data_IF_774090276347
#
_entry.id   IF_774090276347
#
_cell.length_a   1.000
_cell.length_b   1.000
_cell.length_c   1.000
_cell.angle_alpha   90.00
_cell.angle_beta   90.00
_cell.angle_gamma   90.00
#
_symmetry.space_group_name_H-M   'P 1'
#
loop_
_entity.id
_entity.type
_entity.pdbx_description
1 polymer ?
#
# COMPACT_ATOMS: atom_id res chain seq x y z
N UNK A 1 14.75 -87.31 -44.48
CA UNK A 1 16.23 -87.50 -44.80
C UNK A 1 17.27 -86.12 -43.73
N UNK A 2 18.28 -86.46 -43.15
CA UNK A 2 19.33 -85.77 -43.45
C UNK A 2 18.99 -84.11 -43.53
N UNK A 3 19.53 -83.31 -42.32
CA UNK A 3 21.02 -83.57 -41.13
C UNK A 3 21.01 -82.42 -40.43
N UNK A 4 21.61 -82.48 -39.66
CA UNK A 4 22.32 -81.44 -38.14
C UNK A 4 23.80 -81.46 -39.34
N UNK A 5 23.56 -80.10 -38.83
CA UNK A 5 25.13 -79.28 -39.41
C UNK A 5 25.21 -78.02 -38.51
N UNK A 6 26.32 -77.92 -37.57
CA UNK A 6 27.10 -77.02 -36.86
C UNK A 6 27.09 -75.69 -37.70
N UNK A 7 27.79 -74.20 -36.63
CA UNK A 7 28.59 -74.52 -36.00
C UNK A 7 28.41 -72.57 -35.26
N UNK A 8 29.13 -72.89 -34.08
CA UNK A 8 28.82 -71.24 -33.39
C UNK A 8 29.91 -70.40 -34.03
N UNK A 9 29.83 -69.05 -33.34
CA UNK A 9 30.98 -68.16 -33.58
C UNK A 9 30.28 -66.77 -34.88
N UNK A 10 31.14 -65.69 -34.56
CA UNK A 10 31.53 -64.87 -33.44
C UNK A 10 31.56 -63.85 -32.98
N UNK A 11 31.70 -63.70 -31.85
CA UNK A 11 31.28 -62.27 -30.71
C UNK A 11 32.14 -61.09 -31.24
N UNK A 12 31.95 -59.80 -30.72
CA UNK A 12 33.12 -58.86 -30.92
C UNK A 12 33.13 -57.87 -32.22
N UNK A 13 32.74 -56.45 -32.08
CA UNK A 13 33.43 -55.44 -32.36
C UNK A 13 32.85 -54.05 -31.80
N UNK A 14 34.06 -54.04 -30.53
CA UNK A 14 33.05 -52.93 -29.73
C UNK A 14 33.29 -51.27 -30.38
N UNK A 15 32.11 -50.94 -30.22
CA UNK A 15 32.07 -49.35 -31.15
C UNK A 15 31.65 -48.34 -29.82
N UNK A 16 32.46 -48.12 -28.50
CA UNK A 16 32.61 -46.88 -27.86
C UNK A 16 32.34 -45.61 -28.58
N UNK A 17 30.88 -45.48 -28.92
CA UNK A 17 30.75 -44.23 -29.73
C UNK A 17 30.67 -42.65 -28.38
N UNK A 18 31.17 -41.66 -28.39
CA UNK A 18 31.59 -40.73 -27.44
C UNK A 18 29.85 -39.72 -27.10
N UNK A 19 28.75 -40.56 -27.12
CA UNK A 19 27.58 -39.61 -26.82
C UNK A 19 27.66 -38.49 -25.17
N UNK A 20 28.23 -39.05 -24.70
CA UNK A 20 28.27 -38.55 -23.29
C UNK A 20 28.50 -36.87 -22.91
N UNK A 21 29.13 -36.45 -24.09
CA UNK A 21 29.29 -34.93 -24.53
C UNK A 21 28.15 -34.10 -24.48
N UNK A 22 27.51 -34.31 -25.35
CA UNK A 22 26.13 -33.54 -25.87
C UNK A 22 25.47 -32.82 -24.76
N UNK A 23 24.99 -33.88 -24.02
CA UNK A 23 24.16 -33.85 -22.43
C UNK A 23 24.52 -32.85 -21.42
N UNK A 24 25.94 -33.01 -21.37
CA UNK A 24 26.41 -31.74 -20.34
C UNK A 24 26.64 -30.49 -20.70
N UNK A 25 26.99 -30.64 -22.12
CA UNK A 25 26.65 -28.73 -22.94
C UNK A 25 25.06 -28.26 -22.94
N UNK A 26 24.42 -29.13 -23.02
CA UNK A 26 22.67 -28.94 -23.32
C UNK A 26 22.09 -28.47 -21.45
N UNK A 27 22.50 -29.06 -20.23
CA UNK A 27 22.37 -29.24 -18.94
C UNK A 27 22.83 -27.97 -18.61
N UNK A 28 24.27 -27.41 -19.05
CA UNK A 28 25.02 -25.99 -18.80
C UNK A 28 23.95 -25.04 -19.45
N UNK A 29 23.67 -24.95 -20.57
CA UNK A 29 23.12 -23.91 -21.24
C UNK A 29 21.74 -23.35 -20.41
N UNK A 30 20.93 -25.15 -20.46
CA UNK A 30 19.33 -24.63 -19.74
C UNK A 30 20.20 -23.55 -18.21
N UNK A 31 21.35 -24.32 -17.99
CA UNK A 31 21.12 -23.86 -16.44
C UNK A 31 21.36 -21.96 -16.51
N UNK A 32 22.35 -22.18 -17.50
CA UNK A 32 22.85 -20.25 -17.35
C UNK A 32 21.73 -19.74 -18.02
N UNK A 33 20.64 -20.16 -18.85
CA UNK A 33 19.31 -19.42 -19.76
C UNK A 33 18.42 -19.74 -18.03
N UNK A 34 18.59 -20.34 -17.27
CA UNK A 34 17.54 -20.34 -15.96
C UNK A 34 18.02 -19.27 -15.15
N UNK A 35 19.13 -19.11 -14.84
CA UNK A 35 19.76 -18.41 -14.09
C UNK A 35 20.14 -17.02 -14.83
N UNK A 36 20.24 -16.21 -15.97
CA UNK A 36 20.06 -15.59 -16.63
C UNK A 36 18.01 -14.82 -16.53
N UNK A 37 17.36 -16.16 -16.78
CA UNK A 37 15.87 -15.36 -16.25
C UNK A 37 15.53 -15.51 -14.98
N UNK A 38 16.22 -15.72 -14.04
CA UNK A 38 16.27 -15.32 -12.92
C UNK A 38 16.81 -13.82 -12.16
N UNK A 39 17.93 -13.84 -12.88
CA UNK A 39 18.85 -12.65 -13.02
C UNK A 39 17.60 -11.21 -13.21
N UNK A 40 17.13 -11.57 -14.60
CA UNK A 40 15.92 -10.50 -15.49
C UNK A 40 14.65 -10.67 -14.42
N UNK A 41 14.31 -11.44 -13.59
CA UNK A 41 12.95 -11.35 -12.68
C UNK A 41 13.11 -10.91 -11.31
N UNK A 42 14.24 -10.62 -11.21
CA UNK A 42 14.89 -10.03 -9.99
C UNK A 42 14.89 -8.35 -9.93
N UNK A 43 15.03 -8.15 -11.24
CA UNK A 43 14.77 -6.80 -11.11
C UNK A 43 13.66 -5.74 -11.81
N UNK A 44 12.65 -6.07 -10.88
CA UNK A 44 11.10 -5.18 -10.52
C UNK A 44 10.74 -5.38 -8.78
N UNK A 45 11.48 -4.86 -7.96
CA UNK A 45 11.38 -4.90 -6.44
C UNK A 45 10.48 -3.44 -6.51
N UNK A 46 9.23 -3.17 -6.80
CA UNK A 46 8.38 -2.03 -6.61
C UNK A 46 8.22 -1.73 -5.24
N UNK A 47 9.01 -0.62 -4.86
CA UNK A 47 9.26 -0.05 -3.62
C UNK A 47 7.85 0.61 -3.31
N UNK A 48 7.00 0.27 -3.09
CA UNK A 48 5.64 0.60 -2.16
C UNK A 48 6.10 0.85 -1.32
N UNK A 49 5.58 2.29 -0.45
CA UNK A 49 5.92 2.93 0.33
C UNK A 49 5.56 2.40 1.98
N UNK A 50 6.41 1.73 2.74
CA UNK A 50 5.80 0.99 3.64
C UNK A 50 5.13 1.64 4.78
N UNK A 51 3.95 2.08 5.04
CA UNK A 51 2.95 2.52 5.96
C UNK A 51 2.42 2.19 7.08
N UNK A 52 2.33 2.27 8.05
CA UNK A 52 1.87 1.65 9.68
C UNK A 52 1.25 2.07 10.72
N UNK A 53 0.65 2.11 11.34
CA UNK A 53 0.09 2.87 11.78
C UNK A 53 0.22 2.25 13.68
N UNK A 54 0.76 3.32 14.36
CA UNK A 54 1.09 2.97 15.18
C UNK A 54 -0.03 3.69 16.68
N UNK A 55 0.16 3.35 17.57
CA UNK A 55 -0.88 3.96 18.84
C UNK A 55 -2.44 4.01 18.71
N UNK A 56 -2.27 3.14 17.66
CA UNK A 56 -4.00 2.86 17.43
C UNK A 56 -5.08 2.95 18.90
N UNK A 57 -5.67 3.98 19.31
CA UNK A 57 -6.52 4.38 20.64
C UNK A 57 -7.72 4.10 19.52
N UNK A 58 -9.55 3.74 20.27
CA UNK A 58 -10.44 3.77 19.63
C UNK A 58 -11.36 3.77 21.23
N UNK A 59 -11.19 5.29 21.89
CA UNK A 59 -11.80 5.77 22.78
C UNK A 59 -13.99 5.74 22.62
N UNK A 60 -14.73 5.47 23.56
CA UNK A 60 -16.18 5.63 23.55
C UNK A 60 -16.73 6.53 24.63
N UNK A 61 -16.53 7.57 24.23
CA UNK A 61 -17.20 8.97 24.84
C UNK A 61 -18.70 9.20 24.19
N UNK A 62 -19.23 9.96 25.30
CA UNK A 62 -20.78 10.50 25.64
C UNK A 62 -21.44 10.94 24.43
N UNK A 63 -20.41 11.44 23.64
CA UNK A 63 -20.84 12.21 21.91
C UNK A 63 -20.60 11.06 21.22
N UNK A 64 -19.85 10.20 21.18
CA UNK A 64 -19.18 9.17 19.89
C UNK A 64 -17.87 8.49 20.37
N UNK A 65 -17.89 7.35 19.34
CA UNK A 65 -16.79 6.97 19.16
C UNK A 65 -15.27 7.96 18.49
N UNK A 66 -13.67 8.19 19.38
CA UNK A 66 -13.54 8.45 18.82
C UNK A 66 -11.45 7.74 18.76
N UNK A 67 -11.00 8.08 17.47
CA UNK A 67 -9.80 7.50 17.02
C UNK A 67 -8.26 8.42 17.12
N UNK A 68 -7.69 8.26 17.65
CA UNK A 68 -6.43 8.48 18.12
C UNK A 68 -5.24 7.56 17.46
N UNK A 69 -3.93 8.20 16.67
CA UNK A 69 -2.89 7.57 16.59
C UNK A 69 -2.01 7.71 15.58
N UNK A 70 -1.04 7.01 15.06
CA UNK A 70 0.25 7.87 14.42
C UNK A 70 0.11 7.34 13.08
N UNK A 71 0.62 7.94 12.07
CA UNK A 71 0.92 7.28 10.61
C UNK A 71 2.55 7.14 10.84
N UNK A 72 3.28 6.44 10.72
CA UNK A 72 4.48 5.83 9.87
C UNK A 72 5.01 5.37 8.93
N UNK A 73 5.31 6.49 8.06
CA UNK A 73 5.44 6.37 6.57
C UNK A 73 6.98 7.27 6.76
N UNK A 74 7.97 7.06 5.85
CA UNK A 74 8.89 8.42 5.26
C UNK A 74 8.09 8.58 4.03
N UNK A 75 8.33 9.82 3.33
CA UNK A 75 7.89 10.36 2.56
C UNK A 75 8.89 10.52 1.16
N UNK A 76 8.44 9.55 0.29
CA UNK A 76 9.48 9.54 -1.06
C UNK A 76 10.10 10.66 -1.89
N UNK A 77 11.42 10.53 -1.70
CA UNK A 77 11.66 12.05 -2.92
C UNK A 77 11.28 12.99 -3.38
N UNK A 78 10.25 11.54 -4.67
CA UNK A 78 9.62 12.34 -5.56
C UNK A 78 8.18 13.49 -5.32
N UNK A 79 7.77 12.80 -4.04
CA UNK A 79 6.59 13.52 -3.42
C UNK A 79 7.02 14.90 -2.66
N UNK A 80 8.46 14.84 -2.22
CA UNK A 80 9.29 16.31 -1.61
C UNK A 80 9.30 17.14 -2.55
N UNK A 81 9.88 16.28 -3.81
CA UNK A 81 10.75 17.49 -4.59
C UNK A 81 9.08 18.06 -5.31
N UNK A 82 8.69 17.53 -5.06
CA UNK A 82 6.69 18.00 -5.54
C UNK A 82 6.19 18.48 -5.26
N UNK A 83 6.73 18.59 -3.74
CA UNK A 83 5.97 19.70 -3.02
C UNK A 83 6.83 20.79 -2.85
N UNK A 84 8.06 21.09 -2.63
CA UNK A 84 8.93 21.99 -3.23
C UNK A 84 8.81 22.77 -4.59
N UNK A 85 8.44 22.10 -5.59
CA UNK A 85 7.86 22.69 -6.89
C UNK A 85 6.45 23.61 -6.86
N UNK A 86 5.82 23.57 -5.60
CA UNK A 86 4.45 23.96 -5.43
C UNK A 86 3.08 22.97 -5.38
N UNK A 87 3.62 22.06 -5.48
CA UNK A 87 2.34 20.70 -6.16
C UNK A 87 1.43 20.54 -4.64
N UNK A 88 0.94 20.49 -4.76
CA UNK A 88 -0.63 20.16 -3.49
C UNK A 88 -0.68 18.77 -3.25
N UNK A 89 -0.22 18.37 -2.28
CA UNK A 89 -0.87 16.70 -2.05
C UNK A 89 -2.07 16.64 -1.01
N UNK A 90 -2.60 15.56 -1.30
CA UNK A 90 -4.06 15.35 -0.41
C UNK A 90 -3.90 13.75 -0.25
N UNK A 91 -3.82 13.88 1.30
CA UNK A 91 -3.86 12.24 1.95
C UNK A 91 -5.45 12.36 2.85
N UNK A 92 -6.03 11.20 2.68
CA UNK A 92 -7.34 11.15 2.82
C UNK A 92 -7.05 9.70 3.66
N UNK A 93 -7.58 9.86 5.07
CA UNK A 93 -7.85 8.80 5.90
C UNK A 93 -9.62 8.35 5.66
N UNK A 94 -9.83 7.37 5.74
CA UNK A 94 -11.22 6.89 5.65
C UNK A 94 -11.46 5.61 7.01
N UNK A 95 -12.44 6.01 7.59
CA UNK A 95 -13.23 4.81 8.35
C UNK A 95 -14.29 4.37 8.42
N UNK A 96 -14.74 3.01 8.17
CA UNK A 96 -16.06 2.72 8.14
C UNK A 96 -16.33 1.53 9.10
N UNK A 97 -16.95 1.29 9.88
CA UNK A 97 -17.83 0.53 10.67
C UNK A 97 -19.11 -0.37 10.44
N UNK A 98 -18.83 -1.78 10.12
CA UNK A 98 -19.36 -2.90 9.94
C UNK A 98 -19.60 -3.49 11.12
N UNK A 99 -21.24 -3.61 11.09
CA UNK A 99 -21.81 -4.81 11.71
C UNK A 99 -21.56 -6.35 10.88
N UNK A 100 -21.58 -7.17 11.65
CA UNK A 100 -21.56 -8.44 11.14
C UNK A 100 -23.11 -8.75 11.10
N UNK A 101 -24.00 -9.07 10.45
CA UNK A 101 -25.44 -9.62 10.59
C UNK A 101 -25.00 -10.54 9.93
N UNK A 102 -25.62 -12.14 10.58
CA UNK A 102 -25.59 -13.27 10.60
C UNK A 102 -26.06 -14.00 9.19
N UNK A 103 -27.04 -13.39 8.38
CA UNK A 103 -28.24 -13.89 7.42
C UNK A 103 -28.27 -13.30 6.30
N UNK A 104 -27.59 -11.86 5.92
CA UNK A 104 -27.65 -11.29 5.24
C UNK A 104 -26.59 -9.99 4.98
N UNK A 105 -25.66 -9.55 4.63
CA UNK A 105 -24.01 -8.92 4.02
C UNK A 105 -24.32 -7.97 5.01
N UNK A 106 -23.14 -7.48 5.57
CA UNK A 106 -22.54 -6.79 6.98
C UNK A 106 -23.37 -5.12 6.14
N UNK A 107 -23.87 -4.73 7.19
CA UNK A 107 -24.01 -3.28 7.49
C UNK A 107 -22.96 -2.41 8.07
N UNK A 108 -23.01 -1.16 6.90
CA UNK A 108 -22.12 -0.14 7.73
C UNK A 108 -22.98 0.58 8.41
N UNK A 109 -22.27 0.64 9.59
CA UNK A 109 -23.08 1.54 10.57
C UNK A 109 -22.65 3.22 10.75
N UNK A 110 -21.45 3.23 10.15
CA UNK A 110 -20.35 5.21 10.21
C UNK A 110 -19.56 4.42 8.78
N UNK A 111 -19.39 5.89 8.22
CA UNK A 111 -18.26 6.03 7.91
C UNK A 111 -17.89 8.04 8.20
N UNK A 112 -16.87 7.68 8.42
CA UNK A 112 -15.78 9.23 8.44
C UNK A 112 -14.74 8.93 7.49
N UNK A 113 -14.53 10.50 7.04
CA UNK A 113 -13.32 10.79 6.57
C UNK A 113 -13.15 11.89 7.07
N UNK A 114 -11.41 12.15 6.82
CA UNK A 114 -9.92 12.96 7.18
C UNK A 114 -9.08 13.22 6.05
N UNK A 115 -9.28 14.24 5.39
CA UNK A 115 -9.22 15.06 4.42
C UNK A 115 -7.83 15.82 4.79
N UNK A 116 -6.61 15.66 4.52
CA UNK A 116 -5.29 16.65 4.78
C UNK A 116 -4.54 17.00 3.91
N UNK A 117 -4.58 18.15 3.65
CA UNK A 117 -4.04 18.83 2.10
C UNK A 117 -2.80 19.59 2.64
N UNK A 118 -1.43 19.26 2.45
CA UNK A 118 0.15 19.52 2.47
C UNK A 118 0.51 20.46 1.06
N UNK A 119 1.26 21.52 2.02
CA UNK A 119 1.36 22.11 0.31
C UNK A 119 2.75 22.91 1.24
N UNK A 120 3.89 23.10 0.04
CA UNK A 120 4.39 24.35 0.44
C UNK A 120 4.51 25.35 -0.09
N UNK A 121 4.76 26.71 0.19
CA UNK A 121 4.88 28.18 0.06
C UNK A 121 6.20 28.58 -1.00
N UNK A 122 6.78 28.49 -1.68
CA UNK A 122 7.99 28.92 -2.19
C UNK A 122 8.28 30.48 -1.77
N UNK A 123 7.73 31.25 -2.26
CA UNK A 123 7.51 32.63 -1.77
C UNK A 123 7.57 33.27 -0.27
N UNK A 124 7.27 32.65 0.38
CA UNK A 124 7.17 32.44 1.87
C UNK A 124 8.34 31.91 2.65
N UNK A 125 8.63 30.62 2.04
CA UNK A 125 9.08 29.50 2.78
C UNK A 125 8.52 29.01 3.48
N UNK A 126 7.25 28.95 3.97
CA UNK A 126 6.70 28.16 4.60
C UNK A 126 5.52 27.20 4.52
N UNK A 127 5.85 25.85 4.94
CA UNK A 127 4.93 24.73 5.27
C UNK A 127 3.13 25.07 5.52
N UNK A 128 2.50 24.53 4.53
CA UNK A 128 0.80 24.41 5.15
C UNK A 128 0.69 23.18 5.11
N UNK A 129 -0.33 23.23 6.32
CA UNK A 129 -1.13 21.65 6.46
C UNK A 129 -2.78 22.44 7.09
N UNK A 130 -3.48 21.82 6.02
CA UNK A 130 -4.88 21.74 6.21
C UNK A 130 -6.09 20.65 6.59
N UNK A 131 -6.84 20.43 7.95
CA UNK A 131 -7.54 19.26 8.04
C UNK A 131 -9.34 19.30 7.41
N UNK A 132 -9.71 18.96 7.15
CA UNK A 132 -10.85 18.83 6.90
C UNK A 132 -11.75 17.67 7.40
N UNK A 133 -13.32 17.63 7.30
CA UNK A 133 -13.87 16.25 7.37
C UNK A 133 -14.77 16.22 5.83
N UNK A 134 -14.24 16.80 4.81
CA UNK A 134 -14.79 16.68 3.70
C UNK A 134 -13.83 16.92 2.96
N UNK A 135 -13.87 16.65 1.40
CA UNK A 135 -12.63 16.95 0.75
C UNK A 135 -12.67 18.34 0.10
N UNK A 136 -11.49 18.86 -0.45
CA UNK A 136 -11.16 20.51 -0.30
C UNK A 136 -11.72 20.55 -1.87
N UNK A 137 -12.97 21.68 -2.08
CA UNK A 137 -13.47 22.08 -3.50
C UNK A 137 -12.41 22.84 -3.87
N UNK A 138 -12.63 23.70 -5.10
CA UNK A 138 -11.89 24.51 -5.89
C UNK A 138 -13.02 26.01 -5.09
N UNK A 139 -13.39 26.15 -4.22
CA UNK A 139 -14.12 27.12 -4.04
C UNK A 139 -14.07 27.40 -2.24
N UNK A 140 -13.42 26.52 -1.78
CA UNK A 140 -12.66 26.72 -0.65
C UNK A 140 -13.48 26.95 0.75
N UNK A 141 -14.98 27.14 0.25
CA UNK A 141 -15.88 27.01 1.72
C UNK A 141 -16.65 26.16 2.89
N UNK A 142 -15.28 25.34 2.51
CA UNK A 142 -15.06 24.26 3.88
C UNK A 142 -14.53 24.55 4.96
N UNK A 143 -15.30 24.47 6.10
CA UNK A 143 -14.55 24.14 7.60
C UNK A 143 -13.70 23.78 7.12
N UNK A 144 -12.22 24.32 7.43
CA UNK A 144 -10.85 23.55 7.84
C UNK A 144 -9.98 24.27 9.09
N UNK A 145 -9.44 23.15 9.30
CA UNK A 145 -8.50 23.68 10.33
C UNK A 145 -6.78 23.81 9.52
N UNK A 146 -6.65 25.11 9.26
CA UNK A 146 -5.53 25.07 8.47
C UNK A 146 -4.20 25.97 9.68
N UNK A 147 -3.25 25.38 9.66
CA UNK A 147 -1.57 25.55 10.35
C UNK A 147 -0.48 25.61 9.62
N UNK A 148 0.33 26.22 9.88
CA UNK A 148 1.75 26.58 9.48
C UNK A 148 2.81 26.51 9.77
N UNK A 149 3.53 26.03 9.20
CA UNK A 149 5.19 25.18 9.77
C UNK A 149 6.37 26.01 9.06
N UNK A 150 7.59 25.77 9.80
CA UNK A 150 8.73 26.15 8.97
C UNK A 150 9.49 25.41 8.59
N UNK A 151 9.36 23.95 8.83
CA UNK A 151 10.25 23.10 8.65
C UNK A 151 9.17 22.04 7.94
N UNK A 152 9.87 20.82 7.01
CA UNK A 152 9.19 20.02 6.18
C UNK A 152 8.60 18.74 7.43
N UNK A 153 9.11 18.49 8.37
CA UNK A 153 9.26 17.41 9.54
C UNK A 153 8.01 17.61 10.52
N UNK A 154 8.10 19.07 10.63
CA UNK A 154 6.88 19.62 11.86
C UNK A 154 5.34 19.36 10.52
N UNK A 155 5.84 19.70 9.42
CA UNK A 155 4.42 19.34 8.73
C UNK A 155 4.39 18.05 8.82
N UNK A 156 5.17 17.31 8.46
CA UNK A 156 4.72 15.95 8.22
C UNK A 156 3.91 15.32 9.43
N UNK A 157 4.60 16.11 10.53
CA UNK A 157 4.13 14.84 11.81
C UNK A 157 2.73 15.15 12.41
N UNK A 158 2.29 16.71 11.65
CA UNK A 158 0.85 16.99 11.74
C UNK A 158 -0.07 16.14 10.79
N UNK A 159 0.68 16.14 9.46
CA UNK A 159 0.11 15.17 8.48
C UNK A 159 -0.23 13.94 9.21
N UNK A 160 1.09 13.22 9.66
CA UNK A 160 0.90 11.71 10.46
C UNK A 160 -0.07 11.40 11.97
N UNK A 161 -0.09 12.17 12.47
CA UNK A 161 -0.92 12.81 13.99
C UNK A 161 -2.45 12.79 13.19
N UNK A 162 -3.01 12.15 14.31
CA UNK A 162 -4.68 11.59 14.66
C UNK A 162 -4.95 11.72 15.62
N UNK A 163 -5.36 12.31 16.41
CA UNK A 163 -5.74 13.01 17.96
C UNK A 163 -7.65 13.12 18.27
N UNK A 164 -8.12 12.52 18.68
CA UNK A 164 -9.51 12.54 19.17
C UNK A 164 -10.33 12.66 17.98
N UNK A 165 -10.21 12.35 16.88
CA UNK A 165 -11.30 12.40 15.42
C UNK A 165 -12.65 11.68 16.11
N UNK A 166 -13.04 12.06 16.13
CA UNK A 166 -15.05 11.61 16.34
C UNK A 166 -15.01 10.65 14.90
N UNK A 167 -14.89 9.18 14.73
CA UNK A 167 -15.50 8.97 13.60
C UNK A 167 -16.52 7.89 13.92
N UNK A 168 -18.04 7.65 14.75
CA UNK A 168 -19.25 7.61 14.61
C UNK A 168 -19.62 8.79 16.12
N UNK A 169 -21.21 8.14 16.17
CA UNK A 169 -22.05 8.75 17.32
C UNK A 169 -22.21 7.62 17.89
N UNK A 170 -21.99 8.31 19.38
CA UNK A 170 -22.78 7.02 20.36
C UNK A 170 -23.54 6.25 20.25
N UNK A 171 -24.73 6.52 19.21
CA UNK A 171 -25.93 6.09 19.22
C UNK A 171 -25.92 5.01 18.10
N UNK A 172 -24.76 4.95 17.11
CA UNK A 172 -24.90 3.85 15.67
C UNK A 172 -24.07 3.06 16.32
N UNK A 173 -23.25 3.39 17.07
CA UNK A 173 -22.09 2.88 17.58
C UNK A 173 -22.79 1.35 18.93
N UNK A 174 -23.37 0.27 18.49
CA UNK A 174 -24.07 -0.34 19.70
C UNK A 174 -23.27 -1.18 20.00
N UNK A 175 -22.55 -1.66 21.80
CA UNK A 175 -21.65 -1.90 22.33
C UNK A 175 -22.21 -3.68 22.54
N UNK A 176 -22.77 -4.38 22.23
CA UNK A 176 -23.44 -5.47 21.81
C UNK A 176 -22.94 -6.20 20.94
N UNK A 177 -23.12 -5.06 19.85
CA UNK A 177 -22.61 -5.53 18.34
C UNK A 177 -21.25 -6.52 18.10
N UNK A 178 -21.42 -7.12 17.44
CA UNK A 178 -19.82 -8.05 16.41
C UNK A 178 -20.07 -7.18 15.21
N UNK A 179 -18.76 -5.84 15.57
CA UNK A 179 -18.44 -4.76 14.65
C UNK A 179 -16.70 -4.95 14.50
N UNK A 180 -16.96 -4.10 13.44
CA UNK A 180 -15.61 -4.48 12.52
C UNK A 180 -15.54 -3.16 12.07
N UNK A 181 -13.85 -2.84 12.41
CA UNK A 181 -13.59 -1.43 12.06
C UNK A 181 -12.25 -1.56 10.67
N UNK A 182 -12.99 -0.73 10.03
CA UNK A 182 -12.07 -0.72 8.44
C UNK A 182 -11.25 0.16 8.32
N UNK A 183 -9.94 0.68 8.13
CA UNK A 183 -9.13 2.02 8.28
C UNK A 183 -8.32 1.94 7.22
N UNK A 184 -8.17 2.92 6.33
CA UNK A 184 -7.82 3.01 4.99
C UNK A 184 -7.06 4.53 5.29
N UNK A 185 -5.71 4.36 4.41
CA UNK A 185 -5.30 5.19 4.25
C UNK A 185 -4.37 5.58 2.93
N UNK A 186 -4.67 6.80 2.15
CA UNK A 186 -4.07 6.95 1.00
C UNK A 186 -3.47 8.15 0.70
N UNK A 187 -2.82 8.05 -0.11
CA UNK A 187 -2.36 9.88 -1.01
C UNK A 187 -3.59 9.79 -2.31
N UNK A 188 -4.41 10.89 -2.61
CA UNK A 188 -5.33 11.02 -3.35
C UNK A 188 -4.49 11.67 -4.62
N UNK A 189 -4.43 11.04 -5.54
CA UNK A 189 -3.52 11.37 -6.97
C UNK A 189 -4.57 11.80 -7.81
N UNK A 190 -5.97 12.09 -7.84
CA UNK A 190 -7.19 12.49 -8.52
C UNK A 190 -6.97 13.91 -8.26
N UNK A 191 -6.48 14.54 -7.03
CA UNK A 191 -6.61 15.92 -7.44
C UNK A 191 -5.39 17.02 -7.21
N UNK A 192 -4.32 15.37 -7.99
CA UNK A 192 -2.74 16.18 -8.81
C UNK A 192 -3.22 16.75 -10.12
N UNK A 193 -2.30 17.94 -10.58
CA UNK A 193 -2.44 18.27 -11.74
C UNK A 193 -2.22 17.68 -13.17
N UNK A 194 -3.54 17.29 -14.20
CA UNK A 194 -3.14 16.27 -15.07
C UNK A 194 -1.81 15.42 -15.62
N UNK A 195 -0.78 16.07 -15.79
CA UNK A 195 0.46 16.26 -16.29
C UNK A 195 1.18 15.10 -14.84
N UNK A 196 1.14 14.87 -13.63
CA UNK A 196 1.40 14.11 -12.69
C UNK A 196 0.65 12.74 -12.17
N UNK A 197 -0.85 13.23 -13.13
CA UNK A 197 -1.43 11.85 -12.71
C UNK A 197 -0.65 10.87 -13.72
N UNK A 198 -0.36 11.47 -15.32
CA UNK A 198 0.44 10.09 -16.02
C UNK A 198 1.22 9.95 -15.24
N UNK A 199 2.31 10.91 -14.61
CA UNK A 199 3.58 10.13 -14.05
C UNK A 199 3.48 9.12 -13.17
N UNK A 200 2.83 9.71 -12.39
CA UNK A 200 2.30 8.53 -11.16
C UNK A 200 1.79 7.55 -11.49
N UNK A 201 1.24 7.01 -12.35
CA UNK A 201 0.38 6.25 -13.07
C UNK A 201 1.51 4.85 -13.80
N UNK A 202 2.55 4.22 -12.10
CA UNK A 202 3.32 3.39 -12.94
C UNK A 202 4.58 3.61 -11.99
N UNK A 203 4.92 4.45 -10.92
CA UNK A 203 6.16 4.51 -10.42
C UNK A 203 5.21 4.22 -8.52
N UNK A 204 6.20 3.49 -7.82
CA UNK A 204 5.64 3.39 -6.31
C UNK A 204 5.81 4.46 -5.64
N UNK A 205 6.60 5.55 -5.93
CA UNK A 205 6.66 6.62 -5.37
C UNK A 205 5.58 7.29 -4.86
N UNK A 206 4.61 7.06 -5.99
CA UNK A 206 3.35 7.81 -5.55
C UNK A 206 2.57 6.90 -5.12
N UNK A 207 2.54 5.82 -4.67
CA UNK A 207 1.80 4.77 -4.16
C UNK A 207 2.08 4.68 -2.53
N UNK A 208 1.44 6.02 -1.60
CA UNK A 208 1.13 5.75 -0.31
C UNK A 208 -0.22 5.26 -0.33
N UNK A 209 -0.44 3.79 1.37
CA UNK A 209 -1.38 3.32 1.01
C UNK A 209 -1.09 2.33 2.05
N UNK A 210 -2.30 2.58 3.25
CA UNK A 210 -2.41 1.18 3.85
C UNK A 210 -4.13 1.19 4.24
N UNK A 211 -4.12 -0.17 4.58
CA UNK A 211 -5.69 -0.57 4.68
C UNK A 211 -5.38 -2.41 5.70
N UNK A 212 -6.35 -1.58 6.69
CA UNK A 212 -6.69 -2.41 8.35
C UNK A 212 -7.75 -2.52 8.16
N UNK A 213 -8.04 -4.26 8.31
CA UNK A 213 -9.52 -4.41 9.05
C UNK A 213 -9.48 -5.03 10.05
N UNK A 214 -10.28 -4.83 11.10
CA UNK A 214 -9.99 -5.38 12.48
C UNK A 214 -10.99 -5.43 13.48
N UNK A 215 -11.21 -6.50 14.60
CA UNK A 215 -12.56 -5.98 15.00
C UNK A 215 -12.54 -4.61 15.99
N UNK A 216 -13.99 -4.34 16.64
CA UNK A 216 -13.72 -3.06 17.01
C UNK A 216 -13.37 -3.26 18.62
N UNK A 217 -12.33 -3.60 18.74
CA UNK A 217 -11.89 -3.28 20.42
C UNK A 217 -11.81 -1.91 20.67
N UNK A 218 -12.31 -1.85 21.86
CA UNK A 218 -12.52 -0.42 22.70
C UNK A 218 -10.96 -0.40 23.87
N UNK A 219 -10.52 0.65 24.00
CA UNK A 219 -9.71 0.95 24.89
C UNK A 219 -10.49 1.10 26.20
N UNK A 220 -10.03 0.94 27.20
CA UNK A 220 -10.67 0.87 28.95
C UNK A 220 -10.67 2.05 29.31
#
# INVERSE_FOLDING_TARGET
MTAFITHCWKNFLRLDLPFSGGVKRVRSLCAAGLAVCCLAFAGAAHADTPVDLQGLQLERQEAGLYMSGQWRFDLPPALEDALLKGITLYFVTEVEINQERWYFYNQRVARAERHVRLFYQPLTRRWRVNISPQAFSQSGLGVSLGQSYDTAEEAMSAVRRIIQWRIANAADVASDAKQTISINFKLDLKQLPRPLQIGAAGQSDWNIGFSKTQRLELAP
#
